data_IF_503392374276
#
_entry.id   IF_503392374276
#
_cell.length_a   1.000
_cell.length_b   1.000
_cell.length_c   1.000
_cell.angle_alpha   90.00
_cell.angle_beta   90.00
_cell.angle_gamma   90.00
#
_symmetry.space_group_name_H-M   'P 1'
#
loop_
_entity.id
_entity.type
_entity.pdbx_description
1 polymer ?
#
# COMPACT_ATOMS: atom_id res chain seq x y z
N UNK A 1 -10.04 1.83 2.09
CA UNK A 1 -8.69 2.21 2.37
C UNK A 1 -8.58 3.09 3.63
N UNK A 2 -8.04 2.70 4.35
CA UNK A 2 -8.07 3.84 6.20
C UNK A 2 -6.57 4.66 5.96
N UNK A 3 -6.68 5.87 6.45
CA UNK A 3 -5.60 6.59 5.55
C UNK A 3 -4.30 6.37 6.94
N UNK A 4 -3.45 6.76 7.21
CA UNK A 4 -2.82 7.15 8.33
C UNK A 4 -1.65 7.95 8.78
N UNK A 5 -1.33 8.61 9.74
CA UNK A 5 -0.17 9.32 9.24
C UNK A 5 0.95 7.85 9.83
N UNK A 6 2.16 8.84 8.91
CA UNK A 6 3.23 7.98 9.47
C UNK A 6 3.87 7.66 10.81
N UNK A 7 3.44 8.59 11.97
CA UNK A 7 3.44 8.82 13.73
C UNK A 7 2.77 7.62 13.55
N UNK A 8 1.16 7.70 13.95
CA UNK A 8 0.20 6.51 14.07
C UNK A 8 0.34 5.60 13.73
N UNK A 9 0.88 5.25 12.09
CA UNK A 9 1.55 3.89 12.04
C UNK A 9 2.34 3.24 12.55
N UNK A 10 3.76 4.01 13.15
CA UNK A 10 4.36 3.42 13.46
C UNK A 10 4.29 3.50 14.95
N UNK A 11 3.30 3.69 15.50
CA UNK A 11 2.81 3.48 17.11
C UNK A 11 1.98 2.11 17.16
N UNK A 12 1.35 2.27 16.20
CA UNK A 12 0.42 1.08 16.00
C UNK A 12 1.04 -0.19 15.14
N UNK A 13 2.25 -0.25 14.78
CA UNK A 13 2.80 -1.32 13.76
C UNK A 13 4.39 -1.58 14.62
N UNK A 14 4.31 -2.98 14.96
CA UNK A 14 5.53 -3.65 15.76
C UNK A 14 6.24 -3.59 14.42
N UNK A 15 7.89 -3.88 14.92
CA UNK A 15 8.93 -3.95 13.65
C UNK A 15 8.65 -5.70 13.02
N UNK A 16 7.99 -6.30 13.77
CA UNK A 16 7.51 -7.78 13.18
C UNK A 16 6.60 -7.95 12.45
N UNK A 17 5.42 -7.42 12.48
CA UNK A 17 4.35 -7.30 12.01
C UNK A 17 4.62 -7.40 10.12
N UNK A 18 3.84 -7.96 9.51
CA UNK A 18 4.00 -8.01 8.23
C UNK A 18 3.27 -7.57 7.62
N UNK A 19 3.20 -6.98 5.80
CA UNK A 19 2.34 -6.42 5.54
C UNK A 19 2.67 -6.82 4.09
N UNK A 20 2.01 -6.41 2.73
CA UNK A 20 2.10 -6.76 1.50
C UNK A 20 2.50 -5.50 0.56
N UNK A 21 3.00 -4.80 0.35
CA UNK A 21 3.57 -3.75 -0.42
C UNK A 21 3.67 -4.54 -1.63
N UNK A 22 3.44 -3.36 -2.98
CA UNK A 22 3.27 -3.53 -4.60
C UNK A 22 4.94 -3.07 -4.76
N UNK A 23 5.50 -3.53 -5.38
CA UNK A 23 7.05 -2.34 -6.20
C UNK A 23 6.54 -2.51 -7.73
N UNK A 24 6.69 -1.89 -8.19
CA UNK A 24 6.50 -1.31 -9.78
C UNK A 24 7.46 -1.12 -10.36
N UNK A 25 7.84 -1.61 -11.61
CA UNK A 25 9.23 -1.51 -12.43
C UNK A 25 8.85 -0.61 -13.42
N UNK A 26 9.52 0.53 -13.59
CA UNK A 26 9.51 1.49 -14.20
C UNK A 26 10.16 0.92 -15.72
N UNK A 27 9.47 2.22 -16.69
CA UNK A 27 10.46 1.79 -18.46
C UNK A 27 11.95 1.80 -18.42
N UNK A 28 12.63 2.35 -17.30
CA UNK A 28 14.11 2.43 -16.92
C UNK A 28 14.61 1.18 -16.23
N UNK A 29 14.00 0.31 -15.73
CA UNK A 29 14.88 -0.65 -14.61
C UNK A 29 14.24 -0.28 -13.52
N UNK A 30 14.10 0.78 -12.96
CA UNK A 30 14.14 1.07 -11.78
C UNK A 30 12.78 0.65 -10.56
N UNK A 31 12.82 0.03 -9.29
CA UNK A 31 11.79 -0.40 -9.27
C UNK A 31 11.39 0.58 -7.95
N UNK A 32 9.86 1.02 -7.73
CA UNK A 32 9.86 1.76 -6.78
C UNK A 32 8.08 1.22 -6.16
N UNK A 33 7.87 1.72 -4.87
CA UNK A 33 6.71 1.05 -4.44
C UNK A 33 5.34 2.01 -4.94
N UNK A 34 4.48 1.02 -4.92
CA UNK A 34 3.34 1.90 -5.02
C UNK A 34 2.74 2.92 -4.40
N UNK A 35 2.64 4.08 -4.62
CA UNK A 35 2.68 5.36 -3.59
C UNK A 35 0.89 5.60 -4.83
N UNK A 36 0.67 6.82 -3.88
CA UNK A 36 -1.17 6.96 -4.00
C UNK A 36 -0.69 8.67 -3.24
N UNK A 37 -1.08 8.94 -4.23
CA UNK A 37 -1.66 10.83 -3.21
C UNK A 37 -2.99 10.95 -1.79
N UNK A 38 -2.22 11.58 -0.71
CA UNK A 38 -3.59 11.16 0.06
C UNK A 38 -4.39 12.39 -0.09
N UNK A 39 -4.16 13.20 -0.88
CA UNK A 39 -5.54 14.44 -1.57
C UNK A 39 -5.40 14.59 -3.12
N UNK A 40 -6.70 14.78 -3.51
CA UNK A 40 -6.51 15.10 -4.75
C UNK A 40 -5.78 16.97 -5.20
N UNK A 41 -5.72 17.52 -4.36
CA UNK A 41 -4.86 18.67 -4.15
C UNK A 41 -3.90 18.67 -4.18
N UNK A 42 -3.08 17.14 -3.77
CA UNK A 42 -1.27 16.98 -3.55
C UNK A 42 -0.99 16.63 -5.10
N UNK A 43 -0.07 17.23 -5.21
CA UNK A 43 1.12 17.50 -6.00
C UNK A 43 2.01 16.46 -5.89
N UNK A 44 2.28 15.59 -4.99
CA UNK A 44 3.03 14.51 -5.05
C UNK A 44 2.97 12.93 -4.79
N UNK A 45 3.15 11.76 -4.72
CA UNK A 45 2.82 10.95 -4.57
C UNK A 45 3.36 10.74 -2.71
N UNK A 46 2.57 10.62 -1.94
CA UNK A 46 2.99 10.62 -0.07
C UNK A 46 2.38 9.33 0.44
N UNK A 47 1.47 8.98 -0.01
CA UNK A 47 1.45 7.08 0.95
C UNK A 47 1.45 6.70 0.65
N UNK A 48 2.10 5.47 1.23
CA UNK A 48 2.23 3.77 0.49
C UNK A 48 1.21 3.11 1.10
N UNK A 49 1.16 2.38 -0.40
CA UNK A 49 -0.28 1.65 0.13
C UNK A 49 0.40 0.16 0.75
N UNK A 50 -0.39 -0.21 1.62
CA UNK A 50 -0.06 -1.64 2.66
C UNK A 50 -1.31 -2.38 2.64
N UNK A 51 -1.18 -3.86 2.81
CA UNK A 51 -2.40 -4.66 3.59
C UNK A 51 -1.86 -5.97 3.90
N UNK A 52 -2.82 -6.53 5.02
CA UNK A 52 -2.73 -8.05 5.55
C UNK A 52 -3.31 -8.91 4.28
N UNK A 53 -3.57 -8.14 3.15
CA UNK A 53 -3.97 -9.22 2.29
C UNK A 53 -3.31 -9.07 1.00
N UNK A 54 -3.01 -10.36 0.33
CA UNK A 54 -2.20 -10.10 -1.13
C UNK A 54 -3.03 -9.63 -2.38
N UNK A 55 -5.01 -10.48 -1.91
CA UNK A 55 -5.72 -9.92 -2.83
C UNK A 55 -6.09 -8.86 -2.83
N UNK A 56 -6.87 -8.20 -2.07
CA UNK A 56 -6.92 -6.78 -1.37
C UNK A 56 -5.91 -6.03 -2.14
N UNK A 57 -4.43 -6.16 -1.97
CA UNK A 57 -3.88 -5.07 -2.66
C UNK A 57 -3.91 -4.89 -4.21
N UNK A 58 -3.79 -6.53 -4.50
CA UNK A 58 -3.68 -7.28 -6.35
C UNK A 58 -4.44 -6.17 -6.60
N UNK A 59 -6.06 -6.25 -6.18
CA UNK A 59 -7.07 -5.63 -6.48
C UNK A 59 -7.32 -4.07 -6.87
N UNK A 60 -6.45 -3.55 -6.27
CA UNK A 60 -6.08 -2.24 -6.27
C UNK A 60 -4.89 -2.01 -7.04
N UNK A 61 -3.96 -2.39 -6.96
CA UNK A 61 -2.61 -2.48 -7.83
C UNK A 61 -2.54 -2.16 -9.18
N UNK A 62 -3.16 -3.84 -9.73
CA UNK A 62 -3.42 -3.91 -10.53
C UNK A 62 -3.97 -2.95 -12.35
N UNK A 63 -5.53 -2.66 -11.53
CA UNK A 63 -6.33 -1.92 -12.49
C UNK A 63 -5.22 -0.16 -12.62
N UNK A 64 -4.55 0.26 -11.86
CA UNK A 64 -3.65 1.19 -11.75
C UNK A 64 -2.79 1.16 -12.75
N UNK A 65 -1.47 -0.21 -12.43
CA UNK A 65 -0.95 -0.38 -13.40
C UNK A 65 -1.43 -0.54 -14.76
N UNK A 66 -2.24 -0.94 -15.05
CA UNK A 66 -2.65 -1.29 -16.31
C UNK A 66 -3.16 -0.60 -17.33
N UNK A 67 -3.23 0.81 -16.34
CA UNK A 67 -3.28 2.53 -17.49
C UNK A 67 -1.92 2.96 -17.37
N UNK A 68 -0.91 2.87 -16.67
CA UNK A 68 0.26 3.41 -16.95
C UNK A 68 1.19 2.76 -17.74
N UNK A 69 1.54 3.65 -18.96
CA UNK A 69 2.10 2.67 -20.35
C UNK A 69 3.82 2.83 -19.64
N UNK A 70 4.16 3.40 -18.62
CA UNK A 70 5.35 3.59 -18.59
C UNK A 70 6.08 2.26 -17.46
N UNK A 71 4.97 1.58 -16.78
CA UNK A 71 5.37 0.14 -15.67
C UNK A 71 5.57 -0.87 -16.90
N UNK A 72 6.21 -1.41 -16.17
CA UNK A 72 6.56 -2.35 -17.53
C UNK A 72 6.09 -3.45 -16.78
N UNK A 73 6.28 -3.62 -15.24
CA UNK A 73 6.14 -4.88 -14.17
C UNK A 73 5.52 -4.43 -13.20
N UNK A 74 4.69 -5.49 -12.60
CA UNK A 74 5.04 -5.23 -10.79
C UNK A 74 5.09 -6.45 -9.99
N UNK A 75 5.29 -6.40 -8.92
CA UNK A 75 5.47 -7.30 -7.71
C UNK A 75 4.26 -6.99 -6.67
N UNK A 76 4.02 -7.92 -6.02
CA UNK A 76 3.58 -7.77 -4.72
C UNK A 76 4.25 -8.78 -3.22
N UNK A 77 5.00 -8.03 -2.82
CA UNK A 77 5.86 -8.77 -1.40
C UNK A 77 5.63 -8.71 -0.56
N UNK A 78 5.84 -9.29 0.16
CA UNK A 78 5.57 -9.68 1.83
C UNK A 78 6.75 -9.26 2.26
N UNK A 79 6.37 -7.88 3.11
CA UNK A 79 7.66 -7.42 4.17
C UNK A 79 7.25 -6.90 5.52
N UNK A 80 8.62 -7.01 6.59
CA UNK A 80 8.54 -6.61 7.39
C UNK A 80 7.99 -4.76 7.74
N UNK A 81 7.15 -4.46 9.16
CA UNK A 81 6.87 -3.23 9.70
C UNK A 81 8.28 -2.63 9.43
N UNK A 82 8.92 -3.17 10.02
CA UNK A 82 10.67 -2.13 9.90
C UNK A 82 11.21 -1.63 8.44
N UNK A 83 10.93 -2.74 7.41
CA UNK A 83 10.79 -2.75 5.73
C UNK A 83 10.05 -1.36 5.36
N UNK A 84 8.74 -1.68 6.34
CA UNK A 84 8.06 -0.51 5.58
C UNK A 84 8.42 1.17 6.25
N UNK A 85 8.88 1.51 7.33
CA UNK A 85 9.55 2.05 8.07
C UNK A 85 10.93 2.99 7.00
N UNK A 86 11.34 1.83 6.58
CA UNK A 86 12.72 2.35 5.44
C UNK A 86 12.54 2.94 3.96
N UNK A 87 11.29 2.04 3.74
CA UNK A 87 10.60 2.65 2.62
C UNK A 87 10.03 4.33 2.41
N UNK A 88 9.45 4.58 4.02
CA UNK A 88 8.58 5.86 4.34
C UNK A 88 9.91 6.32 4.36
N UNK A 89 11.05 6.52 4.99
CA UNK A 89 12.02 7.31 5.29
C UNK A 89 12.85 7.67 3.88
N UNK A 90 12.84 6.47 2.65
CA UNK A 90 13.80 6.47 1.59
C UNK A 90 12.99 7.31 0.55
N UNK A 91 11.59 7.31 0.89
CA UNK A 91 10.97 7.82 -0.38
C UNK A 91 10.05 9.27 0.17
N UNK A 92 9.83 9.40 0.96
CA UNK A 92 9.83 10.55 2.32
C UNK A 92 8.40 11.14 2.08
N UNK A 93 7.97 9.73 2.70
CA UNK A 93 6.06 9.60 2.42
C UNK A 93 5.43 10.26 3.99
N UNK A 94 4.56 10.56 3.80
CA UNK A 94 3.96 11.26 4.88
C UNK A 94 2.66 10.54 5.84
N UNK A 95 2.27 9.84 4.79
CA UNK A 95 0.89 8.35 5.18
C UNK A 95 1.30 7.35 5.04
N UNK A 96 0.56 6.71 5.29
CA UNK A 96 0.07 5.17 5.02
C UNK A 96 -0.96 4.46 5.01
N UNK A 97 -1.47 4.38 3.71
CA UNK A 97 -3.05 3.44 3.02
C UNK A 97 -3.02 2.26 3.51
N UNK A 98 -3.79 1.80 4.67
CA UNK A 98 -3.78 0.60 4.41
C UNK A 98 -5.06 0.21 4.23
N UNK A 99 -5.01 -1.19 2.89
CA UNK A 99 -6.17 -1.43 2.59
C UNK A 99 -6.38 -2.65 3.76
N UNK A 100 -7.72 -2.51 3.66
CA UNK A 100 -8.53 -3.65 4.47
C UNK A 100 -9.74 -3.90 3.51
N UNK A 101 -10.54 -5.15 4.25
CA UNK A 101 -11.55 -5.42 4.02
C UNK A 101 -13.03 -4.31 4.71
N UNK A 102 -13.62 -3.69 4.21
CA UNK A 102 -14.32 -2.65 5.00
C UNK A 102 -15.67 -3.67 5.87
N UNK A 103 -15.52 -4.83 5.52
CA UNK A 103 -15.88 -5.65 6.56
C UNK A 103 -17.57 -5.74 6.69
N UNK A 104 -18.62 -5.27 5.85
CA UNK A 104 -19.96 -5.05 5.50
C UNK A 104 -20.28 -7.01 5.16
N UNK A 105 -19.91 -7.72 6.09
CA UNK A 105 -20.92 -9.06 6.09
C UNK A 105 -22.17 -8.73 5.41
N UNK A 106 -22.34 -8.57 4.29
CA UNK A 106 -23.58 -8.75 3.86
C UNK A 106 -23.87 -10.44 3.18
N UNK A 107 -23.61 -11.33 3.96
CA UNK A 107 -23.33 -12.84 4.31
C UNK A 107 -24.30 -12.44 5.42
N UNK A 108 -25.81 -13.14 5.04
CA UNK A 108 -26.67 -13.32 5.95
C UNK A 108 -26.69 -14.68 6.28
N UNK A 109 -25.29 -15.44 6.71
CA UNK A 109 -24.95 -16.15 7.46
C UNK A 109 -24.70 -16.13 9.05
N UNK A 110 -26.30 -16.17 9.87
CA UNK A 110 -26.51 -15.92 11.30
C UNK A 110 -25.32 -16.09 12.15
N UNK A 111 -24.63 -15.11 12.65
CA UNK A 111 -24.04 -15.38 13.83
C UNK A 111 -24.47 -15.60 14.83
N UNK A 112 -24.32 -16.93 15.27
CA UNK A 112 -24.16 -16.65 17.06
C UNK A 112 -23.35 -17.31 17.50
#
# INVERSE_FOLDING_TARGET
MKLMSVEDFRRENEPWKTYYVAFLKGSHGAWFPFCVMSSEKGDKLDTLCVSKSYSLLEEVVKPCVDKIEAIEQYIVHYVYGEEINNLIDRYGLSHVGYIEDDGECGCGCGCR
#
